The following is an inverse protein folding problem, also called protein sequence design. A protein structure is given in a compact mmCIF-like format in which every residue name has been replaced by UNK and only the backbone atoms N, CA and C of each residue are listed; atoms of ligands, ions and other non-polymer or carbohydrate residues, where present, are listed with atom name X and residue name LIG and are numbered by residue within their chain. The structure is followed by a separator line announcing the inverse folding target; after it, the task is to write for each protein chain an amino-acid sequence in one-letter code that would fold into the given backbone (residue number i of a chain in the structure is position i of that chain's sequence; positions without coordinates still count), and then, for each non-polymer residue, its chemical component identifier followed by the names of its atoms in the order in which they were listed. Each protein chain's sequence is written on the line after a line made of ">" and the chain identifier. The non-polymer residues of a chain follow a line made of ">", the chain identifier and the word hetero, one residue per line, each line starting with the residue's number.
data_IF_799046157297
#
_entry.id   IF_799046157297
#
_cell.length_a   1.000
_cell.length_b   1.000
_cell.length_c   1.000
_cell.angle_alpha   90.00
_cell.angle_beta   90.00
_cell.angle_gamma   90.00
#
_symmetry.space_group_name_H-M   'P 1'
#
loop_
_entity.id
_entity.type
_entity.pdbx_description
1 polymer ?
#
# COMPACT_ATOMS: atom_id res chain seq x y z
N UNK A 1 6.27 -9.62 5.36
CA UNK A 1 5.45 -8.82 5.48
C UNK A 1 4.81 -8.37 4.42
N UNK A 2 3.50 -7.98 4.08
CA UNK A 2 3.40 -7.08 2.92
C UNK A 2 2.64 -6.23 3.34
N UNK A 3 2.16 -4.96 3.22
CA UNK A 3 1.09 -4.02 2.52
C UNK A 3 0.49 -4.24 1.31
N UNK A 4 -1.16 -4.73 1.83
CA UNK A 4 -2.20 -4.91 0.82
C UNK A 4 -3.25 -4.47 0.15
N UNK A 5 -3.31 -3.43 -0.62
CA UNK A 5 -4.12 -1.98 -0.50
C UNK A 5 -5.17 -2.26 -1.83
N UNK A 6 -6.48 -1.93 -1.26
CA UNK A 6 -7.84 -1.91 -2.32
C UNK A 6 -8.08 -1.02 -2.44
N UNK A 7 -8.63 -0.40 -3.96
CA UNK A 7 -9.06 0.95 -4.18
C UNK A 7 -10.24 0.98 -5.07
N UNK A 8 -11.42 1.53 -3.89
CA UNK A 8 -12.81 1.40 -3.57
C UNK A 8 -13.29 3.32 -4.07
N UNK A 9 -14.13 3.07 -5.38
CA UNK A 9 -14.39 4.36 -5.47
C UNK A 9 -16.16 4.17 -4.34
N UNK A 10 -16.00 4.73 -3.78
CA UNK A 10 -16.79 5.38 -2.75
C UNK A 10 -18.47 5.32 -2.68
N UNK A 11 -18.56 6.31 -3.69
CA UNK A 11 -20.06 6.56 -4.86
C UNK A 11 -21.09 4.95 -4.95
N UNK A 12 -19.76 4.59 -6.05
CA UNK A 12 -20.48 2.85 -6.84
C UNK A 12 -20.12 2.17 -5.76
N UNK A 13 -19.64 1.87 -5.30
CA UNK A 13 -18.87 0.81 -4.16
C UNK A 13 -17.84 -0.14 -4.68
N UNK A 14 -17.80 0.06 -5.96
CA UNK A 14 -16.88 -0.94 -6.81
C UNK A 14 -15.57 -0.58 -7.12
N UNK A 15 -14.47 -1.63 -7.24
CA UNK A 15 -12.82 -1.62 -7.19
C UNK A 15 -12.95 -0.74 -8.76
N UNK A 16 -12.09 0.38 -8.62
CA UNK A 16 -11.84 1.76 -9.28
C UNK A 16 -10.87 0.96 -10.67
N UNK A 17 -10.34 -0.16 -10.82
CA UNK A 17 -10.16 -0.87 -11.78
C UNK A 17 -10.82 -1.86 -12.82
N UNK A 18 -11.65 -2.48 -11.86
CA UNK A 18 -13.04 -3.21 -12.46
C UNK A 18 -13.86 -2.04 -13.31
N UNK A 19 -13.54 -1.50 -12.67
CA UNK A 19 -15.06 -0.07 -13.35
C UNK A 19 -14.18 0.47 -14.48
N UNK A 20 -12.96 0.51 -14.80
CA UNK A 20 -12.40 1.13 -15.62
C UNK A 20 -11.71 2.32 -15.79
N UNK A 21 -12.18 2.73 -14.64
CA UNK A 21 -11.48 4.64 -14.22
C UNK A 21 -10.18 4.83 -14.21
N UNK A 22 -9.15 3.47 -13.82
CA UNK A 22 -8.00 3.27 -14.41
C UNK A 22 -7.42 2.24 -14.29
N UNK A 23 -6.28 2.28 -15.05
CA UNK A 23 -5.80 0.73 -15.15
C UNK A 23 -4.39 0.53 -14.40
N UNK A 24 -3.62 -0.25 -14.09
CA UNK A 24 -2.46 -1.11 -13.71
C UNK A 24 -1.39 0.24 -13.89
N UNK A 25 -1.36 0.81 -15.35
CA UNK A 25 -0.67 1.55 -15.82
C UNK A 25 -0.57 3.48 -15.12
N UNK A 26 -1.43 3.22 -14.46
CA UNK A 26 -1.47 4.60 -13.59
C UNK A 26 -1.13 4.70 -11.85
N UNK A 27 -0.80 3.67 -11.66
CA UNK A 27 -0.45 3.09 -10.01
C UNK A 27 1.24 3.65 -10.42
N UNK A 28 1.33 4.39 -9.07
CA UNK A 28 2.64 4.70 -9.19
C UNK A 28 2.92 4.99 -7.33
N UNK A 29 4.37 4.82 -7.22
CA UNK A 29 4.27 4.56 -5.35
C UNK A 29 5.64 4.85 -5.30
N UNK A 30 6.14 6.08 -4.62
CA UNK A 30 7.23 6.96 -4.48
C UNK A 30 7.45 7.16 -3.49
N UNK A 31 8.88 6.96 -2.80
CA UNK A 31 9.39 7.53 -1.44
C UNK A 31 9.03 9.09 -0.98
N UNK A 32 8.11 9.35 -0.06
CA UNK A 32 7.56 10.84 -0.06
C UNK A 32 9.36 12.04 0.34
N UNK A 33 10.69 11.08 0.97
CA UNK A 33 11.56 12.10 1.07
C UNK A 33 12.87 12.32 -0.05
N UNK A 34 12.64 11.26 -1.15
CA UNK A 34 13.53 11.45 -2.39
C UNK A 34 12.73 11.77 -3.87
N UNK A 35 11.67 10.99 -3.47
CA UNK A 35 10.82 11.39 -5.04
C UNK A 35 11.05 9.96 -5.99
N UNK A 36 12.27 9.08 -4.93
CA UNK A 36 12.85 7.52 -5.88
C UNK A 36 11.17 7.20 -6.03
N UNK A 37 11.04 6.22 -7.21
CA UNK A 37 10.42 5.22 -7.10
C UNK A 37 10.71 3.80 -6.59
N UNK A 38 9.18 3.61 -6.16
CA UNK A 38 9.31 2.16 -4.82
C UNK A 38 8.89 0.97 -5.67
N UNK A 39 9.49 0.11 -5.43
CA UNK A 39 8.68 -1.23 -5.72
C UNK A 39 7.30 -1.83 -5.64
N UNK A 40 6.68 -2.32 -6.67
CA UNK A 40 4.99 -2.27 -5.59
C UNK A 40 5.21 -3.94 -7.00
N UNK A 41 3.75 -4.74 -6.70
CA UNK A 41 3.27 -5.72 -7.43
C UNK A 41 1.89 -4.97 -7.26
N UNK A 42 0.99 -5.08 -8.61
CA UNK A 42 -0.15 -5.35 -8.91
C UNK A 42 -0.57 -6.84 -9.50
N UNK A 43 -1.51 -7.50 -8.53
CA UNK A 43 -1.94 -8.73 -8.48
C UNK A 43 -3.56 -8.01 -8.86
N UNK A 44 -3.62 -8.61 -9.92
CA UNK A 44 -5.30 -8.87 -10.97
C UNK A 44 -6.14 -9.68 -11.07
N UNK A 45 -5.10 -11.06 -11.02
CA UNK A 45 -5.62 -12.39 -10.58
C UNK A 45 -7.01 -13.03 -10.10
N UNK A 46 -7.81 -13.80 -10.91
CA UNK A 46 -9.48 -13.71 -10.37
C UNK A 46 -9.88 -12.74 -9.68
N UNK A 47 -10.04 -11.94 -10.63
CA UNK A 47 -10.86 -10.19 -10.19
C UNK A 47 -10.13 -9.60 -8.73
N UNK A 48 -9.01 -9.72 -8.45
CA UNK A 48 -8.63 -9.59 -6.83
C UNK A 48 -7.75 -8.62 -7.36
N UNK A 49 -7.83 -7.10 -7.72
CA UNK A 49 -7.41 -5.96 -8.01
C UNK A 49 -6.20 -5.42 -6.62
N UNK A 50 -5.35 -5.63 -6.65
CA UNK A 50 -4.85 -5.24 -5.28
C UNK A 50 -3.19 -4.79 -5.47
N UNK A 51 -2.68 -3.75 -4.92
CA UNK A 51 -1.64 -3.38 -4.92
C UNK A 51 -0.37 -4.10 -3.59
N UNK A 52 0.57 -4.61 -3.78
CA UNK A 52 1.20 -4.90 -3.11
C UNK A 52 2.55 -4.10 -2.83
N UNK A 53 2.86 -3.67 -1.09
CA UNK A 53 4.28 -3.24 -0.95
C UNK A 53 4.84 -4.31 0.15
N UNK A 54 5.75 -4.79 -0.75
CA UNK A 54 6.27 -6.70 0.09
C UNK A 54 8.11 -5.84 0.65
N UNK A 55 8.62 -5.16 0.09
CA UNK A 55 10.13 -4.77 0.77
C UNK A 55 10.47 -4.17 1.73
N UNK A 56 9.14 -3.31 2.87
CA UNK A 56 9.07 -2.74 3.74
C UNK A 56 9.30 -3.66 4.74
N UNK A 57 10.67 -3.46 5.70
CA UNK A 57 11.17 -4.45 6.85
C UNK A 57 12.00 -5.08 6.49
N UNK A 58 12.00 -5.57 5.73
CA UNK A 58 13.57 -6.69 5.10
C UNK A 58 15.03 -5.73 5.87
N UNK A 59 14.62 -4.44 6.06
CA UNK A 59 16.13 -4.15 6.42
C UNK A 59 14.86 -2.82 7.80
N UNK A 60 16.26 -2.10 9.18
CA UNK A 60 15.51 -1.16 9.90
C UNK A 60 14.96 -0.50 8.66
N UNK A 61 14.34 0.53 9.04
CA UNK A 61 13.96 1.23 8.36
C UNK A 61 12.69 2.32 8.45
N UNK A 62 12.31 3.66 8.32
CA UNK A 62 11.65 4.71 8.20
C UNK A 62 10.89 4.89 7.08
N UNK A 63 9.59 5.00 6.39
CA UNK A 63 9.59 5.32 4.96
C UNK A 63 8.18 6.05 5.13
N UNK A 64 8.55 6.91 4.31
CA UNK A 64 6.92 7.58 3.80
C UNK A 64 6.72 7.53 2.48
N UNK A 65 6.07 6.78 2.04
CA UNK A 65 5.44 6.55 0.14
C UNK A 65 4.40 6.73 0.21
N UNK A 66 4.12 7.87 -1.10
CA UNK A 66 3.40 7.90 -1.42
C UNK A 66 2.46 7.42 -2.60
N UNK A 67 1.42 7.05 -3.11
CA UNK A 67 0.48 6.10 -3.66
C UNK A 67 -0.58 7.09 -4.35
N UNK A 68 0.08 6.94 -5.89
CA UNK A 68 -0.63 7.77 -6.63
C UNK A 68 -1.40 7.29 -7.82
N UNK A 69 -2.82 7.37 -8.17
CA UNK A 69 -3.30 7.01 -9.51
C UNK A 69 -3.11 8.42 -10.22
N UNK A 70 -2.60 7.98 -11.86
CA UNK A 70 -2.77 9.22 -12.90
C UNK A 70 -1.67 10.69 -12.70
N UNK A 71 -0.95 10.16 -11.28
CA UNK A 71 -0.45 11.63 -10.81
C UNK A 71 -0.93 12.49 -9.53
N UNK A 72 -2.41 11.81 -9.19
CA UNK A 72 -2.62 12.50 -8.16
C UNK A 72 -2.55 11.74 -7.14
N UNK A 73 -1.90 12.14 -6.00
CA UNK A 73 -1.86 11.04 -4.41
C UNK A 73 -3.24 10.74 -3.85
N UNK A 74 -3.41 9.61 -3.89
CA UNK A 74 -4.66 8.63 -3.44
C UNK A 74 -4.33 8.65 -1.92
N UNK A 75 -3.23 8.08 -1.04
CA UNK A 75 -2.92 8.09 0.05
C UNK A 75 -1.29 7.85 0.04
N UNK A 76 -1.20 8.42 1.82
CA UNK A 76 0.64 8.32 2.13
C UNK A 76 0.37 6.86 2.84
N UNK A 77 1.15 6.25 2.83
CA UNK A 77 2.08 4.87 4.12
C UNK A 77 3.38 5.41 4.30
N UNK A 78 2.81 6.20 5.72
CA UNK A 78 3.84 5.73 6.51
C UNK A 78 4.43 4.52 7.62
N UNK A 79 5.43 3.87 7.44
CA UNK A 79 5.88 2.81 8.00
C UNK A 79 7.03 3.08 9.01
N UNK A 80 7.02 2.66 10.23
CA UNK A 80 8.02 2.74 10.99
C UNK A 80 8.35 1.09 11.49
N UNK A 81 10.02 0.67 10.82
CA UNK A 81 9.83 -1.05 10.91
C UNK A 81 11.77 -1.12 11.63
N UNK A 82 11.86 -2.14 12.04
CA UNK A 82 13.08 -2.08 13.18
C UNK A 82 13.36 -4.26 12.48
N UNK A 83 14.38 -4.17 11.76
CA UNK A 83 14.50 -5.52 11.68
C UNK A 83 15.30 -5.82 13.15
N UNK A 84 15.07 -6.81 13.63
CA UNK A 84 15.27 -7.29 15.09
C UNK A 84 16.56 -8.84 14.31
N UNK A 85 17.52 -9.35 15.11
CA UNK A 85 18.70 -10.32 15.23
C UNK A 85 18.34 -10.77 16.52
N UNK A 86 17.73 -12.07 16.63
CA UNK A 86 17.36 -12.66 18.34
C UNK A 86 17.81 -14.11 17.72
N UNK A 87 18.62 -15.16 18.91
CA UNK A 87 19.29 -15.87 19.07
C UNK A 87 18.98 -16.67 17.99
N UNK A 88 18.09 -17.23 16.71
CA UNK A 88 17.42 -18.22 16.34
C UNK A 88 16.92 -17.55 14.94
N UNK A 89 16.68 -16.29 14.65
CA UNK A 89 15.72 -15.72 13.98
C UNK A 89 15.96 -14.36 13.68
N UNK A 90 15.57 -14.07 12.29
CA UNK A 90 15.75 -12.54 11.85
C UNK A 90 13.81 -12.13 11.83
N UNK A 91 13.37 -10.89 12.32
CA UNK A 91 12.40 -10.91 12.43
C UNK A 91 12.02 -9.50 12.35
N UNK A 92 11.06 -8.72 11.56
CA UNK A 92 10.74 -7.50 11.60
C UNK A 92 9.63 -6.76 12.66
N UNK A 93 10.14 -5.80 13.42
CA UNK A 93 9.13 -5.38 14.67
C UNK A 93 8.72 -3.89 14.11
N UNK A 94 7.01 -3.77 13.53
CA UNK A 94 6.67 -2.45 13.31
C UNK A 94 6.35 -1.47 14.18
N UNK A 95 6.83 -0.06 14.48
CA UNK A 95 7.02 0.61 15.86
C UNK A 95 5.35 1.38 15.41
N UNK A 96 5.49 1.64 13.85
CA UNK A 96 4.51 2.62 13.36
C UNK A 96 3.62 2.34 12.25
N UNK A 97 2.37 1.88 11.62
CA UNK A 97 2.13 1.58 10.56
C UNK A 97 1.01 2.73 10.17
N UNK A 98 0.97 3.55 9.72
CA UNK A 98 -0.07 4.58 8.93
C UNK A 98 -0.65 5.14 7.42
N UNK A 99 -1.74 5.04 7.56
CA UNK A 99 -2.55 5.33 6.15
C UNK A 99 -2.89 6.56 6.49
N UNK A 100 -2.10 7.99 5.68
CA UNK A 100 -2.44 9.50 6.10
C UNK A 100 -3.22 10.00 4.04
N UNK A 101 -4.04 10.48 4.50
CA UNK A 101 -4.92 11.78 3.60
C UNK A 101 -6.13 10.74 2.50
N UNK A 102 -5.94 9.88 3.07
CA UNK A 102 -7.38 9.17 2.85
C UNK A 102 -8.56 8.54 4.10
N UNK A 103 -9.79 8.74 3.38
CA UNK A 103 -10.31 7.23 4.24
C UNK A 103 -10.36 5.90 4.32
N UNK A 104 -10.39 5.35 4.90
CA UNK A 104 -10.19 3.38 4.60
C UNK A 104 -10.72 2.74 5.51
N UNK A 105 -11.28 1.22 4.97
CA UNK A 105 -11.49 0.12 5.97
C UNK A 105 -10.69 -0.39 5.87
N UNK A 106 -10.43 -1.56 7.07
CA UNK A 106 -9.69 -2.74 7.19
C UNK A 106 -10.13 -4.05 6.56
N UNK A 107 -9.72 -5.07 5.92
CA UNK A 107 -10.36 -6.51 5.94
C UNK A 107 -9.04 -7.62 6.56
N UNK A 108 -9.71 -6.99 8.03
CA UNK A 108 -8.80 -7.79 9.17
C UNK A 108 -8.97 -9.45 8.24
N UNK A 109 -9.87 -10.06 7.61
CA UNK A 109 -9.75 -11.52 7.71
C UNK A 109 -8.70 -11.42 6.35
N UNK A 110 -8.60 -10.32 5.69
CA UNK A 110 -7.59 -10.90 4.64
C UNK A 110 -6.27 -9.89 4.72
N UNK A 111 -6.31 -9.21 5.59
CA UNK A 111 -5.16 -8.45 5.72
C UNK A 111 -4.68 -7.44 4.59
N UNK A 112 -6.23 -6.51 4.37
CA UNK A 112 -6.02 -5.94 2.97
C UNK A 112 -6.61 -4.32 3.85
N UNK A 113 -6.09 -3.14 3.50
CA UNK A 113 -6.61 -2.58 3.46
C UNK A 113 -7.64 -1.82 2.20
N UNK A 114 -8.92 -1.12 2.77
CA UNK A 114 -9.50 -0.77 1.23
C UNK A 114 -9.56 0.62 1.62
N UNK A 115 -8.66 1.69 0.14
CA UNK A 115 -8.90 3.00 0.48
C UNK A 115 -10.55 3.32 -0.34
N UNK A 116 -11.08 4.56 0.36
CA UNK A 116 -12.27 4.99 -0.30
C UNK A 116 -11.70 6.52 -0.81
N UNK A 117 -12.48 6.30 -2.77
CA UNK A 117 -12.16 7.26 -3.90
C UNK A 117 -13.41 7.85 -3.53
N UNK A 118 -13.41 9.27 -3.64
CA UNK A 118 -14.76 10.33 -3.66
C UNK A 118 -15.33 10.45 -5.01
#
# INVERSE_FOLDING_TARGET
>A
MAFQFDIIDATMGEHVFTNGTFTESAISVMDSEDDSAYDFDFISENARNIIVIFSIGFQTQTVTLSVALDGEEVFELFVDAVRKTEDCCNFTEYNANEIRNAQFEQDLAKHVYRILLE
#
